data_IF_708404370936
#
_entry.id   IF_708404370936
#
_cell.length_a   1.000
_cell.length_b   1.000
_cell.length_c   1.000
_cell.angle_alpha   90.00
_cell.angle_beta   90.00
_cell.angle_gamma   90.00
#
_symmetry.space_group_name_H-M   'P 1'
#
loop_
_entity.id
_entity.type
_entity.pdbx_description
1 polymer ?
#
# COMPACT_ATOMS: atom_id res chain seq x y z
N UNK A 1 60.87 0.18 22.59
CA UNK A 1 59.98 -0.02 23.63
C UNK A 1 59.11 0.96 24.12
N UNK A 2 57.78 0.28 24.09
CA UNK A 2 56.69 1.07 24.22
C UNK A 2 55.76 1.21 22.81
N UNK A 3 54.98 0.38 22.31
CA UNK A 3 53.73 -0.20 22.57
C UNK A 3 52.55 0.94 23.07
N UNK A 4 51.52 1.83 22.44
CA UNK A 4 50.16 1.16 22.82
C UNK A 4 49.67 2.16 21.88
N UNK A 5 48.48 1.82 21.71
CA UNK A 5 46.81 2.29 21.51
C UNK A 5 46.74 3.48 20.58
N UNK A 6 45.18 3.22 19.67
CA UNK A 6 44.27 2.63 19.63
C UNK A 6 43.72 3.00 18.39
N UNK A 7 43.04 1.73 18.13
CA UNK A 7 42.68 1.96 16.61
C UNK A 7 41.03 1.56 17.02
N UNK A 8 40.13 3.01 17.09
CA UNK A 8 38.98 3.13 17.97
C UNK A 8 38.13 3.40 16.25
N UNK A 9 38.26 2.50 15.24
CA UNK A 9 37.27 2.52 13.93
C UNK A 9 35.85 2.14 14.25
N UNK A 10 35.13 2.88 14.86
CA UNK A 10 33.46 2.77 15.08
C UNK A 10 32.70 2.48 13.58
N UNK A 11 33.10 1.19 13.47
CA UNK A 11 32.20 0.69 11.90
C UNK A 11 30.83 1.06 12.91
N UNK A 12 29.92 1.68 12.49
CA UNK A 12 28.50 1.66 12.79
C UNK A 12 27.77 1.88 11.28
N UNK A 13 28.15 0.10 10.93
CA UNK A 13 27.23 -0.11 10.03
C UNK A 13 25.72 -0.31 10.44
N UNK A 14 24.91 0.61 10.49
CA UNK A 14 23.80 0.14 10.50
C UNK A 14 23.62 -0.54 8.96
N UNK A 15 23.54 -1.87 9.26
CA UNK A 15 22.69 -2.80 8.44
C UNK A 15 21.06 -2.79 8.70
N UNK A 16 20.90 -1.43 7.64
CA UNK A 16 19.58 -1.54 7.46
C UNK A 16 19.58 -2.80 6.22
N UNK A 17 18.76 -4.02 6.79
CA UNK A 17 18.93 -5.11 5.99
C UNK A 17 17.73 -4.70 4.67
N UNK A 18 17.65 -4.67 4.01
CA UNK A 18 16.36 -4.77 3.15
C UNK A 18 15.79 -5.84 3.43
N UNK A 19 14.39 -5.23 4.11
CA UNK A 19 13.43 -6.13 4.61
C UNK A 19 13.20 -7.14 3.50
N UNK A 20 13.36 -8.14 3.17
CA UNK A 20 12.95 -9.33 1.65
C UNK A 20 11.79 -8.62 1.53
N UNK A 21 11.50 -8.32 0.20
CA UNK A 21 10.28 -7.82 -0.41
C UNK A 21 8.71 -8.84 -0.14
N UNK A 22 8.40 -8.78 0.74
CA UNK A 22 7.17 -9.56 1.29
C UNK A 22 6.57 -9.92 0.19
N UNK A 23 6.17 -11.47 0.02
CA UNK A 23 5.46 -11.72 -1.27
C UNK A 23 3.94 -10.63 -1.61
N UNK A 24 4.40 -9.92 -2.27
CA UNK A 24 2.41 -9.00 -2.55
C UNK A 24 1.38 -9.54 -3.27
N UNK A 25 2.21 -10.78 -4.38
CA UNK A 25 1.07 -11.44 -4.95
C UNK A 25 -0.27 -11.95 -4.05
N UNK A 26 0.40 -12.41 -2.79
CA UNK A 26 -1.14 -12.27 -1.91
C UNK A 26 -2.18 -11.41 -1.65
N UNK A 27 -1.54 -10.19 -2.21
CA UNK A 27 -2.90 -9.17 -2.15
C UNK A 27 -3.53 -8.73 -2.96
N UNK A 28 -3.11 -9.74 -4.40
CA UNK A 28 -4.00 -9.84 -5.47
C UNK A 28 -5.26 -10.37 -5.40
N UNK A 29 -5.59 -11.14 -4.61
CA UNK A 29 -6.92 -11.99 -4.03
C UNK A 29 -7.35 -11.74 -2.71
N UNK A 30 -8.41 -11.80 -2.17
CA UNK A 30 -8.58 -12.17 -0.82
C UNK A 30 -9.69 -10.67 -0.47
N UNK A 31 -9.65 -10.93 1.17
CA UNK A 31 -10.34 -9.88 2.09
C UNK A 31 -9.61 -8.86 3.05
N UNK A 32 -9.17 -8.13 2.66
CA UNK A 32 -8.83 -6.95 3.44
C UNK A 32 -9.60 -5.74 4.34
N UNK A 33 -9.00 -4.96 5.22
CA UNK A 33 -9.33 -3.80 6.22
C UNK A 33 -8.49 -2.83 5.88
N UNK A 34 -8.83 -1.81 5.94
CA UNK A 34 -8.10 -1.03 5.74
C UNK A 34 -8.89 -0.04 7.49
N UNK A 35 -8.00 -0.15 8.50
CA UNK A 35 -8.90 0.42 9.82
C UNK A 35 -8.86 2.11 9.46
N UNK A 36 -9.68 2.80 10.55
CA UNK A 36 -9.77 4.10 10.39
C UNK A 36 -8.94 4.78 11.22
N UNK A 37 -8.41 5.91 10.29
CA UNK A 37 -7.39 6.80 10.55
C UNK A 37 -7.63 8.53 10.14
N UNK A 38 -6.90 9.25 10.39
CA UNK A 38 -7.47 10.81 10.23
C UNK A 38 -8.00 10.37 8.61
N UNK A 39 -6.75 9.93 7.75
CA UNK A 39 -6.68 9.71 6.61
C UNK A 39 -7.92 9.10 5.66
N UNK A 40 -8.53 8.24 6.43
CA UNK A 40 -8.90 6.79 5.83
C UNK A 40 -10.10 6.13 6.77
N UNK A 41 -11.45 6.03 6.64
CA UNK A 41 -12.38 5.27 7.03
C UNK A 41 -12.01 4.21 7.02
N UNK A 42 -12.96 2.93 8.09
CA UNK A 42 -13.26 2.14 8.01
C UNK A 42 -13.60 1.56 6.62
N UNK A 43 -12.85 0.59 6.28
CA UNK A 43 -13.05 0.25 4.62
C UNK A 43 -12.73 -1.44 4.75
N UNK A 44 -13.66 -2.24 4.24
CA UNK A 44 -13.17 -3.76 3.67
C UNK A 44 -13.59 -3.74 2.15
N UNK A 45 -12.42 -4.06 2.09
CA UNK A 45 -12.18 -4.63 0.43
C UNK A 45 -11.86 -6.02 0.04
N UNK A 46 -12.63 -6.31 -1.04
CA UNK A 46 -12.61 -7.85 -1.41
C UNK A 46 -11.96 -7.77 -3.00
N UNK A 47 -11.30 -8.67 -2.99
CA UNK A 47 -10.27 -8.73 -4.19
C UNK A 47 -10.61 -9.75 -4.92
N UNK A 48 -11.07 -9.83 -6.35
CA UNK A 48 -11.23 -10.54 -7.14
C UNK A 48 -10.53 -10.39 -8.83
N UNK A 49 -9.55 -11.03 -8.77
CA UNK A 49 -8.55 -10.80 -9.40
C UNK A 49 -8.21 -9.46 -10.50
N UNK A 50 -8.84 -8.81 -11.81
CA UNK A 50 -9.22 -7.84 -12.17
C UNK A 50 -9.97 -6.60 -11.88
N UNK A 51 -10.87 -7.09 -10.52
CA UNK A 51 -12.12 -6.59 -9.84
C UNK A 51 -11.68 -6.53 -8.06
N UNK A 52 -11.85 -4.94 -7.56
CA UNK A 52 -12.25 -4.65 -6.13
C UNK A 52 -13.66 -4.02 -5.79
N UNK A 53 -14.23 -5.07 -4.88
CA UNK A 53 -14.97 -4.27 -3.80
C UNK A 53 -15.05 -3.17 -2.80
N UNK A 54 -14.63 -2.17 -2.13
CA UNK A 54 -15.36 -1.62 -1.81
C UNK A 54 -16.27 -1.27 -0.55
N UNK A 55 -16.13 -1.56 0.41
CA UNK A 55 -17.11 -1.48 2.16
C UNK A 55 -17.04 -0.38 2.26
N UNK A 56 -17.46 0.75 2.93
CA UNK A 56 -17.20 1.26 3.52
C UNK A 56 -18.50 1.91 4.24
N UNK A 57 -19.11 2.06 5.73
CA UNK A 57 -20.23 2.54 6.08
C UNK A 57 -21.46 0.86 5.97
N UNK A 58 -22.86 2.18 4.80
CA UNK A 58 -23.47 1.59 4.19
C UNK A 58 -23.33 1.61 2.79
N UNK A 59 -22.28 2.06 2.25
CA UNK A 59 -22.00 2.44 0.47
C UNK A 59 -21.14 1.14 0.30
N UNK A 60 -21.31 0.60 -0.31
CA UNK A 60 -20.26 -0.51 -1.82
C UNK A 60 -19.88 0.46 -3.13
N UNK A 61 -18.88 0.22 -3.35
CA UNK A 61 -18.33 0.76 -4.90
C UNK A 61 -17.29 -0.70 -4.92
N UNK A 62 -17.90 -0.88 -6.99
CA UNK A 62 -16.50 -1.07 -7.63
C UNK A 62 -16.04 -0.99 -8.42
N UNK A 63 -14.20 -1.14 -7.80
CA UNK A 63 -13.09 -0.75 -9.02
C UNK A 63 -12.92 -1.80 -9.90
N UNK A 64 -12.13 -1.56 -11.21
CA UNK A 64 -11.44 -2.14 -11.88
C UNK A 64 -10.20 -1.87 -11.31
N UNK A 65 -9.64 -3.02 -11.25
CA UNK A 65 -8.02 -2.96 -10.86
C UNK A 65 -6.99 -3.50 -12.32
N UNK A 66 -6.25 -2.69 -12.20
CA UNK A 66 -4.94 -2.99 -13.30
C UNK A 66 -4.03 -2.85 -13.08
N UNK A 67 -2.83 -3.99 -12.40
CA UNK A 67 -1.86 -4.18 -12.16
C UNK A 67 -0.80 -3.84 -13.49
N UNK A 68 0.60 -2.98 -13.08
CA UNK A 68 1.78 -2.71 -13.63
C UNK A 68 2.57 -3.79 -13.42
N UNK A 69 3.03 -3.76 -12.00
CA UNK A 69 4.03 -4.99 -11.75
C UNK A 69 3.52 -5.32 -10.27
N UNK A 70 3.62 -6.07 -9.33
CA UNK A 70 3.40 -6.87 -8.32
C UNK A 70 3.50 -5.31 -6.74
N UNK A 71 4.07 -4.37 -7.38
CA UNK A 71 4.02 -3.28 -6.02
C UNK A 71 3.41 -1.72 -6.77
N UNK A 72 3.23 -1.97 -8.18
CA UNK A 72 1.95 -0.50 -8.74
C UNK A 72 0.81 -1.54 -9.40
N UNK A 73 -0.52 -0.64 -9.05
CA UNK A 73 -1.85 -0.90 -9.46
C UNK A 73 -1.96 0.34 -9.65
N UNK A 74 -3.57 0.07 -10.38
CA UNK A 74 -4.41 1.45 -10.66
C UNK A 74 -5.66 0.50 -10.22
N UNK A 75 -6.54 1.91 -9.60
CA UNK A 75 -8.25 1.44 -9.64
C UNK A 75 -8.65 2.49 -10.76
N UNK A 76 -10.03 2.08 -10.70
CA UNK A 76 -10.86 3.02 -11.54
C UNK A 76 -12.49 2.56 -10.79
N UNK A 77 -13.39 3.80 -10.63
CA UNK A 77 -14.41 3.02 -10.39
C UNK A 77 -15.10 2.35 -11.72
N UNK A 78 -16.11 1.61 -11.12
CA UNK A 78 -16.54 0.93 -12.66
C UNK A 78 -18.30 1.89 -12.92
N UNK A 79 -18.61 2.43 -11.94
CA UNK A 79 -19.76 3.24 -11.84
C UNK A 79 -19.16 4.87 -10.72
N UNK A 80 -18.75 5.41 -12.00
CA UNK A 80 -18.57 6.90 -11.06
C UNK A 80 -19.36 7.63 -10.64
N UNK A 81 -19.86 7.94 -9.45
CA UNK A 81 -20.74 8.69 -8.92
C UNK A 81 -20.81 10.15 -8.97
N UNK A 82 -19.45 10.87 -9.10
CA UNK A 82 -18.91 11.95 -9.04
C UNK A 82 -17.95 12.34 -10.22
N UNK A 83 -17.77 13.65 -10.32
CA UNK A 83 -16.32 13.93 -10.75
C UNK A 83 -14.78 13.28 -10.44
N UNK A 84 -14.78 13.77 -8.74
CA UNK A 84 -13.64 12.97 -8.44
C UNK A 84 -13.58 11.24 -8.57
N UNK A 85 -14.48 10.41 -8.85
CA UNK A 85 -14.41 9.35 -9.19
C UNK A 85 -13.94 8.73 -10.17
N UNK A 86 -14.51 9.72 -11.51
CA UNK A 86 -14.01 9.71 -12.55
C UNK A 86 -12.12 9.63 -12.67
N UNK A 87 -11.43 10.05 -11.80
CA UNK A 87 -9.95 9.94 -11.90
C UNK A 87 -9.36 8.47 -11.51
N UNK A 88 -8.35 8.05 -11.90
CA UNK A 88 -7.73 6.76 -11.78
C UNK A 88 -6.96 7.13 -10.10
N UNK A 89 -7.07 6.03 -9.69
CA UNK A 89 -6.03 5.72 -8.66
C UNK A 89 -5.12 5.18 -8.69
N UNK A 90 -3.80 5.95 -8.68
CA UNK A 90 -2.51 5.28 -8.59
C UNK A 90 -2.19 4.74 -7.02
N UNK A 91 -1.73 3.24 -7.13
CA UNK A 91 -1.38 2.67 -6.10
C UNK A 91 0.27 2.47 -6.13
N UNK A 92 1.08 2.85 -4.69
CA UNK A 92 2.25 2.00 -4.69
C UNK A 92 2.24 1.34 -3.50
N UNK A 93 2.53 -0.12 -3.24
CA UNK A 93 2.80 -0.32 -2.40
C UNK A 93 4.32 -0.24 -1.80
N UNK A 94 4.66 0.14 -0.45
CA UNK A 94 5.82 0.80 -0.16
C UNK A 94 6.72 -0.49 0.76
N UNK A 95 5.52 -1.10 1.29
CA UNK A 95 6.29 -1.85 2.58
C UNK A 95 5.39 -3.13 2.46
N UNK A 96 5.87 -4.27 2.75
CA UNK A 96 5.08 -5.58 2.96
C UNK A 96 5.05 -6.39 4.05
N UNK A 97 4.58 -6.64 5.31
CA UNK A 97 4.38 -7.17 5.75
C UNK A 97 3.57 -8.46 6.13
N UNK A 98 3.95 -9.54 7.13
CA UNK A 98 3.25 -10.72 6.83
C UNK A 98 2.01 -10.65 6.65
N UNK A 99 0.87 -10.15 7.40
CA UNK A 99 -0.43 -9.70 7.35
C UNK A 99 -1.15 -8.72 6.88
N UNK A 100 0.25 -7.45 6.09
CA UNK A 100 -0.26 -6.16 5.87
C UNK A 100 0.72 -5.64 4.57
N UNK A 101 0.03 -4.40 4.06
CA UNK A 101 1.24 -3.65 3.14
C UNK A 101 0.77 -2.46 3.33
N UNK A 102 1.77 -1.44 3.46
CA UNK A 102 1.75 0.27 3.15
C UNK A 102 1.54 0.27 2.33
N UNK A 103 0.61 0.97 1.38
CA UNK A 103 0.31 1.66 0.28
C UNK A 103 0.79 3.42 0.58
N UNK A 104 0.86 3.96 -1.15
CA UNK A 104 0.58 5.39 -1.23
C UNK A 104 -0.55 5.54 -2.58
N UNK A 105 -2.06 6.41 -2.53
CA UNK A 105 -2.13 6.55 -3.23
C UNK A 105 -2.31 7.82 -4.08
N UNK A 106 -2.52 8.42 -5.22
CA UNK A 106 -2.49 9.35 -6.07
C UNK A 106 -3.83 9.19 -6.38
N UNK A 107 -4.54 10.18 -6.53
CA UNK A 107 -5.90 10.68 -7.71
C UNK A 107 -5.41 11.55 -8.63
N UNK A 108 -5.65 10.72 -9.84
CA UNK A 108 -5.76 11.55 -10.96
C UNK A 108 -3.84 12.06 -11.36
N UNK A 109 -4.23 13.33 -11.61
CA UNK A 109 -2.53 14.11 -11.92
C UNK A 109 -2.43 15.30 -10.94
N UNK A 110 -3.52 15.19 -9.55
CA UNK A 110 -3.25 16.07 -8.30
C UNK A 110 -2.19 15.50 -8.17
N UNK A 111 -1.99 16.90 -7.06
CA UNK A 111 -0.49 16.91 -6.00
C UNK A 111 -0.74 16.01 -4.63
N UNK A 112 -1.87 15.47 -4.64
CA UNK A 112 -2.91 15.35 -3.42
C UNK A 112 -1.83 13.53 -3.55
N UNK A 113 -1.33 13.62 -2.01
CA UNK A 113 -1.01 11.90 -1.73
C UNK A 113 -1.43 11.18 -0.80
N UNK A 114 -2.16 10.18 -0.02
CA UNK A 114 -2.26 9.88 0.80
C UNK A 114 -1.77 8.22 1.36
N UNK A 115 -1.52 8.23 2.46
CA UNK A 115 -0.62 6.81 2.74
C UNK A 115 -1.56 5.59 3.61
N UNK A 116 -1.73 5.00 3.25
CA UNK A 116 -2.78 3.61 4.25
C UNK A 116 -1.92 2.62 4.61
N UNK A 117 -2.65 1.80 5.39
CA UNK A 117 -1.98 0.12 5.54
C UNK A 117 -3.14 -0.57 5.20
N UNK A 118 -3.30 -1.40 4.32
CA UNK A 118 -4.22 -3.06 4.76
C UNK A 118 -3.92 -3.60 4.85
N UNK A 119 -4.88 -4.83 5.61
CA UNK A 119 -4.46 -5.59 6.33
C UNK A 119 -5.65 -6.94 5.74
N UNK A 120 -4.87 -8.03 5.70
CA UNK A 120 -5.74 -9.56 5.40
C UNK A 120 -6.48 -9.48 6.74
N UNK A 121 -7.50 -9.78 6.40
CA UNK A 121 -9.03 -10.02 7.40
C UNK A 121 -9.19 -11.41 7.38
#
# INVERSE_FOLDING_TARGET
>A
MKYLLSFLVTFLVFSCTPEKEGNSLRFKKGVFEIKATDDFVKETIIRKDSIQISKYGNEIDTLSIKWKNNFFYTLRYINPKNDLQKDPMFVQINKVRENSYDFTVKIGYSNYKQKGTIYIK
#
